data_IF_186927885017
#
_entry.id   IF_186927885017
#
_cell.length_a   1.000
_cell.length_b   1.000
_cell.length_c   1.000
_cell.angle_alpha   90.00
_cell.angle_beta   90.00
_cell.angle_gamma   90.00
#
_symmetry.space_group_name_H-M   'P 1'
#
loop_
_entity.id
_entity.type
_entity.pdbx_description
1 polymer ?
#
# COMPACT_ATOMS: atom_id res chain seq x y z
N UNK A 1 24.88 -0.32 -1.55
CA UNK A 1 24.46 -1.30 -2.22
C UNK A 1 22.68 -1.61 -2.52
N UNK A 2 22.28 -1.66 -3.41
CA UNK A 2 20.87 -2.11 -3.01
C UNK A 2 20.67 -3.53 -3.18
N UNK A 3 20.21 -4.03 -1.57
CA UNK A 3 20.12 -5.52 -1.55
C UNK A 3 18.94 -6.06 -1.53
N UNK A 4 18.81 -6.91 -1.30
CA UNK A 4 17.35 -7.53 -1.58
C UNK A 4 17.17 -8.21 -0.23
N UNK A 5 16.04 -7.57 0.44
CA UNK A 5 15.55 -8.02 1.89
C UNK A 5 14.89 -9.14 1.75
N UNK A 6 14.88 -10.41 2.31
CA UNK A 6 13.59 -11.52 2.70
C UNK A 6 12.36 -11.38 3.57
N UNK A 7 10.79 -11.03 2.71
CA UNK A 7 9.93 -9.91 3.46
C UNK A 7 8.94 -11.33 3.74
N UNK A 8 8.75 -12.08 3.12
CA UNK A 8 7.88 -13.51 3.10
C UNK A 8 8.26 -14.59 2.18
N UNK A 9 7.74 -16.03 2.74
CA UNK A 9 7.64 -16.88 1.67
C UNK A 9 6.03 -17.38 1.03
N UNK A 10 5.87 -17.75 0.08
CA UNK A 10 4.70 -18.43 -0.60
C UNK A 10 4.43 -19.54 0.06
N UNK A 11 3.36 -19.51 0.54
CA UNK A 11 3.64 -21.31 1.22
C UNK A 11 2.45 -22.39 0.84
N UNK A 12 1.43 -21.58 -0.07
CA UNK A 12 0.19 -22.29 -0.60
C UNK A 12 -0.37 -21.45 -1.47
N UNK A 13 -0.65 -22.67 -2.62
CA UNK A 13 -2.14 -21.95 -3.57
C UNK A 13 -3.25 -21.67 -2.69
N UNK A 14 -3.97 -20.61 -3.39
CA UNK A 14 -5.29 -20.53 -2.55
C UNK A 14 -6.15 -19.92 -3.49
N UNK A 15 -7.30 -19.16 -3.75
CA UNK A 15 -8.28 -19.48 -4.55
C UNK A 15 -8.58 -17.99 -5.54
N UNK A 16 -8.96 -18.18 -6.46
CA UNK A 16 -9.14 -16.78 -7.65
C UNK A 16 -7.49 -15.87 -7.89
N UNK A 17 -6.85 -16.93 -7.93
CA UNK A 17 -5.34 -16.23 -8.38
C UNK A 17 -4.50 -15.93 -7.24
N UNK A 18 -5.14 -15.98 -5.89
CA UNK A 18 -4.48 -15.77 -4.75
C UNK A 18 -3.30 -16.91 -4.17
N UNK A 19 -2.35 -16.50 -3.41
CA UNK A 19 -1.13 -17.46 -2.96
C UNK A 19 -1.29 -16.71 -1.55
N UNK A 20 -1.08 -17.64 -0.55
CA UNK A 20 -0.87 -17.70 0.08
C UNK A 20 0.58 -17.04 1.21
N UNK A 21 0.74 -16.46 1.82
CA UNK A 21 2.12 -15.92 1.94
C UNK A 21 2.69 -16.13 3.72
N UNK A 22 3.61 -16.31 4.19
CA UNK A 22 4.24 -16.16 5.73
C UNK A 22 5.02 -15.14 5.26
N UNK A 23 4.61 -13.93 5.72
CA UNK A 23 5.51 -13.16 6.18
C UNK A 23 6.22 -12.74 7.19
N UNK A 24 7.94 -12.56 7.13
CA UNK A 24 8.79 -12.38 8.27
C UNK A 24 8.13 -11.53 9.22
N UNK A 25 8.56 -11.75 10.47
CA UNK A 25 8.49 -10.41 11.88
C UNK A 25 8.80 -8.88 11.08
N UNK A 26 7.23 -8.61 11.50
CA UNK A 26 7.57 -6.73 10.81
C UNK A 26 6.71 -6.63 9.38
N UNK A 27 6.67 -7.59 8.69
CA UNK A 27 6.47 -7.48 7.22
C UNK A 27 5.28 -7.40 7.29
N UNK A 28 4.04 -8.16 8.20
CA UNK A 28 3.20 -8.63 7.69
C UNK A 28 2.04 -7.16 7.15
N UNK A 29 2.27 -6.49 7.64
CA UNK A 29 1.36 -4.58 7.60
C UNK A 29 2.20 -4.60 6.16
N UNK A 30 3.27 -3.97 6.17
CA UNK A 30 3.93 -3.81 4.51
C UNK A 30 3.46 -4.26 3.38
N UNK A 31 2.71 -5.45 2.94
CA UNK A 31 2.34 -5.93 1.66
C UNK A 31 0.72 -4.77 1.49
N UNK A 32 0.41 -4.44 2.72
CA UNK A 32 -0.82 -3.57 2.38
C UNK A 32 -0.07 -2.45 1.18
N UNK A 33 1.40 -1.93 1.75
CA UNK A 33 1.90 -0.37 1.54
C UNK A 33 2.74 -0.51 0.36
N UNK A 34 3.46 -2.03 -0.22
CA UNK A 34 3.85 -1.77 -1.35
C UNK A 34 2.80 -2.21 -2.87
N UNK A 35 3.11 -2.09 -3.96
CA UNK A 35 2.52 -2.27 -5.19
C UNK A 35 3.49 -3.73 -6.10
N UNK A 36 4.38 -3.97 -5.64
CA UNK A 36 5.34 -4.44 -6.46
C UNK A 36 6.64 -5.03 -5.26
N UNK A 37 7.10 -6.66 -5.82
CA UNK A 37 8.35 -7.24 -4.81
C UNK A 37 9.06 -7.92 -6.15
N UNK A 38 10.09 -8.59 -5.38
CA UNK A 38 10.92 -9.91 -6.21
C UNK A 38 10.35 -11.25 -5.90
N UNK A 39 10.54 -11.74 -6.60
CA UNK A 39 10.24 -13.15 -6.48
C UNK A 39 12.02 -13.63 -7.39
N UNK A 40 12.15 -15.20 -6.19
CA UNK A 40 13.50 -15.55 -7.12
C UNK A 40 13.11 -16.77 -7.70
N UNK A 41 13.10 -16.80 -8.97
CA UNK A 41 13.24 -18.01 -10.10
C UNK A 41 14.96 -18.58 -10.56
N UNK A 42 15.41 -19.35 -10.57
CA UNK A 42 16.31 -19.75 -11.06
C UNK A 42 17.67 -19.01 -10.90
N UNK A 43 17.62 -18.76 -9.74
CA UNK A 43 19.02 -17.67 -9.30
C UNK A 43 18.91 -16.30 -9.85
N UNK A 44 18.04 -16.01 -10.11
CA UNK A 44 17.24 -14.59 -10.86
C UNK A 44 16.32 -13.81 -9.86
N UNK A 45 16.56 -12.80 -9.47
CA UNK A 45 15.29 -11.98 -8.19
C UNK A 45 14.26 -11.38 -9.81
N UNK A 46 13.07 -11.73 -9.65
CA UNK A 46 12.08 -10.85 -11.26
C UNK A 46 11.26 -9.98 -10.60
N UNK A 47 10.88 -8.82 -10.86
CA UNK A 47 10.17 -7.94 -10.46
C UNK A 47 8.38 -8.66 -10.62
N UNK A 48 7.65 -8.38 -9.83
CA UNK A 48 6.13 -9.09 -9.28
C UNK A 48 5.51 -7.88 -9.10
N UNK A 49 4.25 -7.50 -9.61
CA UNK A 49 3.27 -6.58 -9.28
C UNK A 49 2.45 -7.20 -8.39
N UNK A 50 2.04 -6.32 -7.38
CA UNK A 50 1.02 -6.58 -6.70
C UNK A 50 -0.29 -6.27 -7.12
N UNK A 51 -1.41 -7.06 -7.39
CA UNK A 51 -2.93 -6.95 -7.72
C UNK A 51 -3.54 -6.67 -6.64
N UNK A 52 -3.55 -7.62 -5.71
CA UNK A 52 -4.60 -7.47 -4.42
C UNK A 52 -3.73 -8.29 -3.16
N UNK A 53 -3.74 -7.74 -1.99
CA UNK A 53 -3.78 -8.02 -0.72
C UNK A 53 -5.10 -8.16 -0.04
N UNK A 54 -4.88 -9.69 0.61
CA UNK A 54 -6.23 -9.96 1.32
C UNK A 54 -5.80 -10.70 2.27
N UNK A 55 -6.05 -10.45 3.69
CA UNK A 55 -5.75 -10.35 5.25
C UNK A 55 -7.16 -10.89 5.76
N UNK A 56 -6.41 -12.41 5.86
CA UNK A 56 -7.33 -13.61 6.66
C UNK A 56 -7.39 -13.30 8.35
N UNK A 57 -8.25 -13.71 9.16
CA UNK A 57 -7.99 -13.86 10.63
C UNK A 57 -6.58 -13.94 10.73
N UNK A 58 -5.95 -15.07 10.63
CA UNK A 58 -4.73 -15.51 10.28
C UNK A 58 -3.51 -15.69 9.65
N UNK A 59 -3.58 -15.01 8.72
CA UNK A 59 -2.93 -15.86 7.04
C UNK A 59 -3.40 -14.13 6.20
N UNK A 60 -2.06 -14.24 5.74
CA UNK A 60 -1.80 -12.78 4.18
C UNK A 60 -2.06 -13.77 2.76
N UNK A 61 -3.25 -12.96 2.28
CA UNK A 61 -2.74 -13.80 0.64
C UNK A 61 -2.71 -12.21 -0.08
N UNK A 62 -1.52 -12.63 -0.84
CA UNK A 62 -1.25 -11.96 -2.48
C UNK A 62 -1.94 -12.17 -3.58
N UNK A 63 -2.21 -11.47 -4.49
CA UNK A 63 -2.90 -11.18 -5.47
C UNK A 63 -1.78 -11.01 -6.91
N UNK A 64 -1.20 -11.95 -7.73
CA UNK A 64 0.29 -11.21 -8.62
C UNK A 64 -0.86 -10.97 -9.96
N UNK A 65 -0.72 -9.69 -10.48
CA UNK A 65 -1.14 -9.28 -11.95
C UNK A 65 -0.76 -10.30 -13.02
N UNK A 66 -1.66 -10.88 -13.91
CA UNK A 66 -1.79 -11.88 -14.64
C UNK A 66 -1.61 -13.43 -14.01
N UNK A 67 -1.74 -13.44 -12.80
CA UNK A 67 -1.75 -14.97 -11.97
C UNK A 67 -3.01 -14.94 -11.96
N UNK A 68 -3.78 -15.37 -12.68
CA UNK A 68 -5.59 -16.20 -12.25
C UNK A 68 -5.85 -17.29 -12.11
N UNK A 69 -5.18 -17.96 -12.49
CA UNK A 69 -5.38 -19.89 -12.57
C UNK A 69 -4.23 -20.64 -11.84
N UNK A 70 -5.10 -22.00 -11.43
CA UNK A 70 -4.36 -22.49 -9.59
C UNK A 70 -2.92 -22.93 -10.33
N UNK A 71 -2.74 -23.33 -11.93
CA UNK A 71 -1.20 -23.46 -12.48
C UNK A 71 -0.45 -22.29 -12.54
N UNK A 72 -0.82 -21.23 -12.47
CA UNK A 72 0.08 -20.47 -12.62
C UNK A 72 0.06 -19.73 -10.81
N UNK A 73 -0.32 -19.96 -10.11
CA UNK A 73 0.12 -19.82 -8.88
C UNK A 73 0.88 -21.11 -8.31
N UNK A 74 0.45 -22.16 -8.72
CA UNK A 74 1.13 -23.45 -7.74
C UNK A 74 2.80 -22.93 -8.80
N UNK A 75 3.41 -22.65 -9.88
CA UNK A 75 4.54 -22.24 -9.82
C UNK A 75 5.27 -21.35 -8.87
N UNK A 76 4.70 -20.75 -7.86
CA UNK A 76 4.83 -19.34 -7.21
C UNK A 76 4.94 -20.12 -5.66
N UNK A 77 4.72 -21.37 -5.39
CA UNK A 77 4.47 -22.18 -4.33
C UNK A 77 6.52 -22.76 -3.74
N UNK A 78 6.50 -21.97 -2.32
CA UNK A 78 8.46 -22.15 -2.37
C UNK A 78 8.72 -21.14 -2.37
N UNK A 79 8.50 -20.20 -3.43
CA UNK A 79 9.27 -18.74 -3.85
C UNK A 79 9.25 -17.90 -2.67
N UNK A 80 10.48 -17.37 -2.60
CA UNK A 80 10.82 -16.37 -1.59
C UNK A 80 10.55 -14.94 -2.07
N UNK A 81 9.71 -13.81 -1.05
CA UNK A 81 9.39 -12.88 -1.58
C UNK A 81 10.61 -11.62 -1.17
N UNK A 82 10.85 -10.83 -1.82
CA UNK A 82 11.84 -9.62 -1.72
C UNK A 82 11.35 -8.81 -1.98
N UNK A 83 11.86 -7.28 -1.09
CA UNK A 83 11.96 -5.72 -1.49
C UNK A 83 13.24 -5.37 -1.42
N UNK A 84 13.51 -4.52 -2.26
CA UNK A 84 15.16 -3.63 -2.29
C UNK A 84 15.11 -2.87 -0.94
N UNK A 85 16.33 -2.92 -0.35
CA UNK A 85 16.61 -1.93 1.14
C UNK A 85 15.93 -0.54 0.52
N UNK A 86 16.59 0.08 -0.89
CA UNK A 86 16.09 1.41 -0.92
C UNK A 86 14.48 1.81 -0.85
N UNK A 87 13.58 0.51 -1.14
CA UNK A 87 12.04 0.52 -1.30
C UNK A 87 12.00 0.55 0.20
N UNK A 88 12.41 -0.12 1.16
CA UNK A 88 12.31 -0.32 2.33
C UNK A 88 12.33 0.78 2.95
N UNK A 89 13.51 1.49 3.09
CA UNK A 89 13.98 3.29 3.50
C UNK A 89 12.71 4.44 2.88
N UNK A 90 12.39 3.78 1.58
CA UNK A 90 11.19 5.03 0.93
C UNK A 90 10.42 4.70 1.72
N UNK A 91 9.40 3.62 1.92
CA UNK A 91 8.00 3.15 2.84
C UNK A 91 8.24 3.48 4.08
N UNK A 92 9.71 3.70 5.20
CA UNK A 92 9.93 3.65 6.42
C UNK A 92 9.56 5.00 6.48
N UNK A 93 10.45 6.15 5.50
CA UNK A 93 10.58 7.99 5.25
C UNK A 93 9.01 8.33 5.32
N UNK A 94 8.44 7.71 4.97
CA UNK A 94 7.27 7.58 4.24
C UNK A 94 6.20 7.22 5.29
N UNK A 95 6.59 6.73 6.42
CA UNK A 95 6.00 6.08 7.54
C UNK A 95 5.99 7.16 8.74
N UNK A 96 7.35 7.84 8.73
CA UNK A 96 7.48 8.80 9.62
C UNK A 96 7.06 10.09 9.49
N UNK A 97 6.65 10.36 7.92
CA UNK A 97 6.51 11.98 7.64
C UNK A 97 4.76 11.67 8.20
N UNK A 98 4.29 10.99 7.95
CA UNK A 98 2.48 10.85 8.84
C UNK A 98 2.36 11.49 9.81
N UNK A 99 3.07 11.81 10.80
CA UNK A 99 2.40 13.07 12.24
C UNK A 99 2.45 14.03 11.53
N UNK A 100 3.72 14.47 10.75
CA UNK A 100 3.88 15.86 10.23
C UNK A 100 3.18 16.03 9.09
N UNK A 101 2.14 15.57 8.59
CA UNK A 101 1.25 15.64 6.98
C UNK A 101 -0.04 16.72 7.73
N UNK A 102 0.01 16.87 9.39
CA UNK A 102 -1.30 17.94 10.28
C UNK A 102 -0.69 19.57 9.53
N UNK A 103 -2.31 20.10 8.85
CA UNK A 103 -1.85 20.96 8.42
C UNK A 103 -1.84 21.55 6.97
N UNK A 104 -1.48 20.10 6.37
CA UNK A 104 -1.31 20.18 4.64
C UNK A 104 -2.34 20.31 4.18
N UNK A 105 -2.40 21.00 3.02
CA UNK A 105 -3.65 21.40 2.25
C UNK A 105 -3.91 19.94 1.39
N UNK A 106 -5.19 19.38 1.24
CA UNK A 106 -5.40 18.18 0.38
C UNK A 106 -6.02 19.00 -0.83
N UNK A 107 -6.02 18.58 -2.10
CA UNK A 107 -6.25 18.84 -3.34
C UNK A 107 -6.89 17.53 -3.81
N UNK A 108 -8.30 18.09 -4.75
CA UNK A 108 -8.51 16.30 -5.50
C UNK A 108 -9.06 17.67 -7.31
N UNK A 109 -8.52 16.60 -7.89
CA UNK A 109 -8.96 17.71 -9.09
C UNK A 109 -8.36 19.04 -9.74
N UNK A 110 -7.55 19.74 -8.59
CA UNK A 110 -6.43 20.86 -8.86
C UNK A 110 -7.59 21.93 -8.00
N UNK A 111 -8.16 21.28 -7.34
CA UNK A 111 -9.21 22.03 -6.27
C UNK A 111 -9.26 21.99 -5.03
N UNK A 112 -8.56 22.98 -4.46
CA UNK A 112 -8.35 23.07 -2.49
C UNK A 112 -9.86 22.32 -2.05
N UNK A 113 -9.42 21.32 -1.54
CA UNK A 113 -10.83 20.31 -0.86
C UNK A 113 -10.64 20.79 0.27
N UNK A 114 -9.43 20.72 0.69
CA UNK A 114 -9.69 21.74 2.66
C UNK A 114 -8.14 20.96 3.04
N UNK A 115 -7.59 20.82 4.31
CA UNK A 115 -6.78 20.51 4.89
C UNK A 115 -6.92 19.58 6.08
N UNK A 116 -5.57 19.07 6.34
CA UNK A 116 -5.66 17.37 6.92
C UNK A 116 -5.65 18.12 8.62
N UNK A 117 -6.45 17.91 9.74
CA UNK A 117 -6.43 18.31 11.14
C UNK A 117 -5.73 17.06 12.13
N UNK A 118 -5.53 15.78 11.35
CA UNK A 118 -5.33 14.64 12.67
C UNK A 118 -4.90 13.45 11.61
N UNK A 119 -4.35 12.71 12.22
CA UNK A 119 -3.76 11.49 11.35
C UNK A 119 -3.57 10.47 12.68
N UNK A 120 -4.45 9.70 12.77
CA UNK A 120 -4.44 8.18 13.72
C UNK A 120 -3.83 6.80 13.16
N UNK A 121 -3.17 6.18 13.91
CA UNK A 121 -2.62 4.89 13.56
C UNK A 121 -4.04 3.87 14.00
N UNK A 122 -4.33 3.01 12.57
CA UNK A 122 -5.78 2.15 12.75
C UNK A 122 -4.75 0.71 12.69
N UNK A 123 -5.26 -0.40 12.75
CA UNK A 123 -4.60 -1.83 12.59
C UNK A 123 -4.17 -2.15 11.11
N UNK A 124 -4.90 -1.64 10.36
CA UNK A 124 -4.43 -1.86 8.76
C UNK A 124 -4.09 -0.91 8.49
N UNK A 125 -4.29 0.16 8.47
CA UNK A 125 -3.52 1.59 7.61
C UNK A 125 -4.05 2.78 8.45
N UNK A 126 -3.08 3.74 8.55
CA UNK A 126 -3.23 5.03 9.02
C UNK A 126 -3.75 5.67 8.51
N UNK A 127 -4.79 6.70 9.52
CA UNK A 127 -6.44 7.19 8.93
C UNK A 127 -5.87 8.51 8.76
N UNK A 128 -5.82 9.53 7.65
CA UNK A 128 -5.96 10.65 7.75
C UNK A 128 -7.44 11.46 8.18
N UNK A 129 -7.74 12.48 9.06
CA UNK A 129 -8.63 12.97 9.24
C UNK A 129 -8.14 14.86 8.37
N UNK A 130 -9.32 14.99 7.54
CA UNK A 130 -9.24 15.75 6.74
C UNK A 130 -10.48 17.06 7.27
N UNK A 131 -10.53 18.42 7.20
CA UNK A 131 -11.82 18.79 7.40
C UNK A 131 -12.16 19.43 5.88
N UNK A 132 -13.26 19.34 5.30
CA UNK A 132 -13.00 19.98 3.52
C UNK A 132 -13.71 21.23 3.98
N UNK A 133 -13.30 22.28 2.97
CA UNK A 133 -14.19 23.85 2.99
C UNK A 133 -15.15 23.81 3.42
N UNK A 134 -16.70 22.50 3.59
CA UNK A 134 -17.74 23.14 4.26
C UNK A 134 -17.79 22.83 5.64
N UNK A 135 -16.66 22.40 6.09
CA UNK A 135 -16.21 22.09 7.81
C UNK A 135 -16.99 20.59 8.31
N UNK A 136 -17.14 19.97 6.90
CA UNK A 136 -17.27 18.14 6.81
C UNK A 136 -15.97 17.53 7.51
N UNK A 137 -15.85 16.67 8.26
CA UNK A 137 -14.51 15.59 8.94
C UNK A 137 -14.76 14.69 7.35
N UNK A 138 -13.82 14.54 7.30
CA UNK A 138 -13.35 13.17 6.21
C UNK A 138 -12.34 12.44 6.60
N UNK A 139 -12.48 11.19 6.69
CA UNK A 139 -11.99 10.02 6.98
C UNK A 139 -11.22 9.62 5.59
N UNK A 140 -9.78 9.44 5.78
CA UNK A 140 -9.02 8.42 4.38
C UNK A 140 -7.93 7.54 5.18
N UNK A 141 -8.23 6.58 4.49
CA UNK A 141 -6.76 6.11 4.45
C UNK A 141 -5.55 6.31 4.01
N UNK A 142 -4.47 6.08 4.53
CA UNK A 142 -3.33 6.40 4.13
C UNK A 142 -2.61 5.33 3.51
N UNK A 143 -3.46 5.48 2.01
CA UNK A 143 -2.53 4.29 0.81
C UNK A 143 -2.48 5.04 0.18
N UNK A 144 -0.80 4.41 -1.00
CA UNK A 144 -0.84 5.47 -1.96
C UNK A 144 -1.74 5.49 -3.18
N UNK A 145 -2.33 4.86 -3.21
CA UNK A 145 -3.49 4.62 -4.67
C UNK A 145 -4.31 5.49 -4.45
N UNK A 146 -4.81 6.13 -3.29
CA UNK A 146 -5.48 7.26 -3.26
C UNK A 146 -5.11 8.78 -3.21
N UNK A 147 -3.20 8.97 -3.16
CA UNK A 147 -2.56 9.72 -3.44
C UNK A 147 -2.47 9.85 -5.10
N UNK A 148 -2.73 10.80 -6.17
CA UNK A 148 -1.71 10.92 -7.22
C UNK A 148 -0.38 11.67 -6.92
N UNK A 149 -0.13 12.22 -5.83
CA UNK A 149 1.33 13.43 -5.51
C UNK A 149 1.31 13.35 -3.96
N UNK A 150 2.29 13.39 -3.36
CA UNK A 150 2.49 13.61 -2.08
C UNK A 150 3.67 14.76 -2.01
N UNK A 151 3.42 16.17 -1.67
CA UNK A 151 4.54 17.39 -2.26
C UNK A 151 4.78 17.74 -0.57
N UNK A 152 5.87 16.97 -0.16
CA UNK A 152 6.22 17.43 1.55
C UNK A 152 6.89 19.05 1.39
N UNK A 153 7.38 19.63 0.73
CA UNK A 153 8.45 21.22 0.63
C UNK A 153 6.93 21.93 0.54
N UNK A 154 5.70 21.73 -0.10
CA UNK A 154 5.05 22.68 -0.32
C UNK A 154 3.67 22.05 0.65
N UNK A 155 3.78 21.46 1.27
CA UNK A 155 2.50 20.89 2.69
C UNK A 155 1.54 20.15 1.53
N UNK A 156 1.24 19.88 1.03
CA UNK A 156 0.11 19.55 -0.25
C UNK A 156 -0.13 18.01 -0.50
N UNK A 157 -1.10 17.14 -0.23
CA UNK A 157 -1.39 15.89 -0.97
C UNK A 157 -2.75 16.61 -1.72
N UNK A 158 -2.05 15.73 -2.89
CA UNK A 158 -2.90 15.84 -4.19
C UNK A 158 -3.72 14.43 -4.09
N UNK A 159 -5.24 14.22 -4.16
CA UNK A 159 -5.92 12.83 -3.93
C UNK A 159 -6.21 12.45 -5.90
N UNK A 160 -6.24 11.00 -6.09
CA UNK A 160 -6.70 10.79 -7.07
C UNK A 160 -7.57 10.99 -7.68
N UNK A 161 -8.06 11.51 -9.13
CA UNK A 161 -9.55 11.84 -8.91
C UNK A 161 -10.50 10.55 -9.51
N UNK A 162 -9.88 9.14 -9.09
CA UNK A 162 -10.98 8.49 -9.18
C UNK A 162 -11.52 7.99 -7.59
N UNK A 163 -10.47 8.50 -6.82
CA UNK A 163 -11.20 8.74 -5.29
C UNK A 163 -12.18 10.13 -5.33
N UNK A 164 -13.08 9.64 -5.37
CA UNK A 164 -14.51 11.02 -5.14
C UNK A 164 -14.51 11.10 -3.96
N UNK A 165 -13.98 11.88 -3.03
CA UNK A 165 -14.12 12.35 -1.38
C UNK A 165 -14.93 12.81 -1.03
N UNK A 166 -16.32 13.10 -0.32
CA UNK A 166 -17.17 14.16 -0.27
C UNK A 166 -18.64 14.11 -1.40
N UNK A 167 -18.39 13.54 -2.17
CA UNK A 167 -19.63 13.57 -3.13
C UNK A 167 -20.87 12.51 -2.35
N UNK A 168 -21.27 13.28 -1.40
CA UNK A 168 -22.89 13.04 -1.18
C UNK A 168 -23.53 12.98 -2.72
N UNK A 169 -23.98 11.86 -2.94
CA UNK A 169 -24.90 11.78 -4.11
C UNK A 169 -26.56 12.14 -3.46
N UNK A 170 -26.96 13.05 -3.92
CA UNK A 170 -27.94 13.85 -4.20
C UNK A 170 -29.04 13.22 -5.65
#
# INVERSE_FOLDING_TARGET
MNEYILIAEITSAGKDGYVKIQAKAGFDKLFNKISEVYLDFWNQKKLFEIEDVSAGKISLYVKFKRFEDQRDISLLIGRNIFLLSEQLEELNREAELLPDIVGYKVYQKGLLSGSVVDVFQAPANDVIVFIDNNGKEILLPYVLSIFEKIDLENKILILNPEYGVGIDED
#
